data_IF_732038552345
#
_entry.id   IF_732038552345
#
_cell.length_a   1.000
_cell.length_b   1.000
_cell.length_c   1.000
_cell.angle_alpha   90.00
_cell.angle_beta   90.00
_cell.angle_gamma   90.00
#
_symmetry.space_group_name_H-M   'P 1'
#
loop_
_entity.id
_entity.type
_entity.pdbx_description
1 polymer ?
#
# COMPACT_ATOMS: atom_id res chain seq x y z
N UNK A 1 -10.14 2.91 -0.04
CA UNK A 1 -10.58 2.84 1.07
C UNK A 1 -10.31 1.54 2.23
N UNK A 2 -9.97 2.57 3.15
CA UNK A 2 -9.26 1.66 4.46
C UNK A 2 -10.67 0.65 5.11
N UNK A 3 -10.28 -0.01 6.12
CA UNK A 3 -11.35 -0.58 6.48
C UNK A 3 -12.20 -0.39 7.22
N UNK A 4 -11.74 0.61 8.35
CA UNK A 4 -11.98 1.28 9.27
C UNK A 4 -13.30 2.32 8.99
N UNK A 5 -13.08 3.11 7.25
CA UNK A 5 -13.79 3.98 6.92
C UNK A 5 -15.53 3.21 6.59
N UNK A 6 -14.47 1.53 5.76
CA UNK A 6 -15.62 1.01 5.18
C UNK A 6 -16.50 0.25 6.21
N UNK A 7 -16.28 0.56 7.45
CA UNK A 7 -16.94 -0.29 8.99
C UNK A 7 -17.80 0.92 9.35
N UNK A 8 -17.87 2.23 9.14
CA UNK A 8 -18.04 3.31 9.30
C UNK A 8 -17.46 3.52 11.36
N UNK A 9 -16.21 3.19 11.30
CA UNK A 9 -15.85 3.28 12.57
C UNK A 9 -14.78 4.27 12.43
N UNK A 10 -14.29 4.82 13.96
CA UNK A 10 -13.58 6.08 14.27
C UNK A 10 -11.98 5.92 13.54
N UNK A 11 -12.06 7.02 12.79
CA UNK A 11 -10.82 7.11 11.85
C UNK A 11 -9.60 8.01 12.48
N UNK A 12 -8.91 8.19 11.89
CA UNK A 12 -7.85 8.94 11.24
C UNK A 12 -7.10 9.84 10.71
N UNK A 13 -5.73 10.08 11.13
CA UNK A 13 -4.76 10.30 9.36
C UNK A 13 -4.15 8.82 8.78
N UNK A 14 -4.12 8.06 9.66
CA UNK A 14 -3.62 6.64 9.14
C UNK A 14 -4.66 5.90 8.05
N UNK A 15 -5.71 6.55 7.92
CA UNK A 15 -6.75 5.97 6.07
C UNK A 15 -5.82 6.83 5.56
N UNK A 16 -5.41 7.80 5.33
CA UNK A 16 -4.56 8.59 4.25
C UNK A 16 -3.39 7.68 4.19
N UNK A 17 -2.26 6.58 5.15
CA UNK A 17 -1.51 6.00 4.82
C UNK A 17 -1.74 4.98 4.01
N UNK A 18 -3.13 3.73 4.52
CA UNK A 18 -3.73 3.21 3.91
C UNK A 18 -3.91 3.53 2.13
N UNK A 19 -4.21 4.47 1.83
CA UNK A 19 -4.83 4.46 0.60
C UNK A 19 -3.46 5.16 -0.43
N UNK A 20 -1.96 5.77 0.66
CA UNK A 20 -1.20 5.67 0.10
C UNK A 20 -0.55 4.37 -1.02
N UNK A 21 -0.62 3.54 0.64
CA UNK A 21 0.01 2.25 0.02
C UNK A 21 -0.91 1.19 -1.22
N UNK A 22 -2.11 1.82 -1.52
CA UNK A 22 -3.07 1.14 -2.32
C UNK A 22 -2.47 1.59 -4.12
N UNK A 23 -2.60 2.94 -3.43
CA UNK A 23 -1.78 3.94 -5.06
C UNK A 23 -0.11 3.75 -5.41
N UNK A 24 0.34 2.89 -4.54
CA UNK A 24 1.75 2.53 -4.39
C UNK A 24 1.86 1.66 -5.27
N UNK A 25 1.21 0.69 -4.67
CA UNK A 25 0.84 -0.64 -5.83
C UNK A 25 0.56 -1.00 -7.02
N UNK A 26 -0.68 0.23 -7.42
CA UNK A 26 -1.18 0.37 -8.34
C UNK A 26 -0.40 1.16 -9.72
N UNK A 27 0.48 1.71 -8.89
CA UNK A 27 1.74 2.39 -9.56
C UNK A 27 2.86 1.38 -9.70
N UNK A 28 3.22 0.44 -8.98
CA UNK A 28 4.16 -0.47 -9.21
C UNK A 28 3.57 -1.32 -10.62
N UNK A 29 2.35 -1.70 -9.88
CA UNK A 29 1.78 -3.03 -11.08
C UNK A 29 1.03 -2.62 -12.10
N UNK A 30 0.90 -1.12 -12.12
CA UNK A 30 0.41 -0.36 -13.55
C UNK A 30 -1.34 -0.77 -13.86
N UNK A 31 -1.88 -1.57 -12.93
CA UNK A 31 -2.99 -1.71 -12.66
C UNK A 31 -3.79 -1.63 -11.18
N UNK A 32 -5.22 -1.46 -11.04
CA UNK A 32 -5.78 -1.71 -9.66
C UNK A 32 -5.60 -3.03 -9.32
N UNK A 33 -5.70 -2.67 -7.30
CA UNK A 33 -5.81 -3.72 -6.99
C UNK A 33 -6.96 -5.43 -7.18
N UNK A 34 -6.91 -6.51 -7.32
CA UNK A 34 -7.33 -7.71 -8.17
C UNK A 34 -7.65 -7.89 -9.39
N UNK A 35 -7.45 -6.71 -10.39
CA UNK A 35 -7.69 -6.75 -11.42
C UNK A 35 -7.76 -8.20 -12.03
N UNK A 36 -8.92 -8.65 -12.74
CA UNK A 36 -9.79 -7.69 -13.52
C UNK A 36 -10.88 -7.71 -12.81
N UNK A 37 -11.28 -7.51 -11.20
CA UNK A 37 -11.99 -7.02 -10.79
C UNK A 37 -12.55 -5.81 -10.67
N UNK A 38 -14.31 -5.64 -10.18
CA UNK A 38 -14.44 -4.79 -10.44
C UNK A 38 -13.84 -3.33 -8.94
N UNK A 39 -13.80 -2.24 -8.99
CA UNK A 39 -13.51 -1.43 -7.78
C UNK A 39 -14.32 -1.85 -6.45
N UNK A 40 -15.30 -2.20 -6.59
CA UNK A 40 -16.53 -2.50 -5.43
C UNK A 40 -16.52 -3.86 -4.69
N UNK A 41 -15.68 -4.75 -5.78
CA UNK A 41 -14.94 -6.11 -5.34
C UNK A 41 -13.81 -5.98 -4.77
N UNK A 42 -12.89 -5.33 -5.48
CA UNK A 42 -11.70 -5.10 -4.93
C UNK A 42 -12.16 -4.41 -3.31
N UNK A 43 -12.94 -3.11 -3.00
CA UNK A 43 -12.94 -2.75 -1.70
C UNK A 43 -13.18 -4.11 -0.71
N UNK A 44 -14.11 -4.66 -1.59
CA UNK A 44 -15.22 -6.00 -0.47
C UNK A 44 -13.72 -6.99 0.28
N UNK A 45 -13.14 -7.39 -1.17
CA UNK A 45 -11.62 -8.37 -0.46
C UNK A 45 -10.65 -7.56 0.36
N UNK A 46 -10.54 -6.34 0.04
CA UNK A 46 -9.20 -5.63 1.07
C UNK A 46 -9.99 -5.42 2.42
N UNK A 47 -10.93 -4.82 2.43
CA UNK A 47 -11.59 -4.42 3.88
C UNK A 47 -12.64 -5.39 4.29
N UNK A 48 -13.38 -6.41 3.85
CA UNK A 48 -14.06 -7.41 4.65
C UNK A 48 -13.25 -8.53 4.93
N UNK A 49 -12.57 -8.60 3.54
CA UNK A 49 -12.18 -10.21 3.64
C UNK A 49 -10.11 -10.15 4.25
N UNK A 50 -9.96 -8.99 4.24
CA UNK A 50 -8.26 -8.67 4.73
C UNK A 50 -7.61 -9.30 3.70
N UNK A 51 -7.97 -9.40 2.32
CA UNK A 51 -7.26 -10.11 1.44
C UNK A 51 -6.28 -8.42 0.78
N UNK A 52 -5.12 -8.97 0.39
CA UNK A 52 -3.94 -8.38 -0.76
C UNK A 52 -3.89 -8.95 -2.07
N UNK A 53 -3.98 -8.20 -2.82
CA UNK A 53 -3.32 -8.28 -4.16
C UNK A 53 -1.99 -8.99 -4.28
N UNK A 54 -1.28 -10.02 -5.15
CA UNK A 54 -0.32 -10.24 -4.95
C UNK A 54 0.73 -9.39 -5.73
N UNK A 55 2.13 -9.03 -5.87
CA UNK A 55 2.89 -8.39 -6.48
C UNK A 55 3.34 -9.54 -7.50
N UNK A 56 2.67 -8.99 -9.19
CA UNK A 56 3.13 -9.93 -10.51
C UNK A 56 4.63 -9.34 -10.91
N UNK A 57 4.54 -8.13 -10.68
CA UNK A 57 6.24 -7.36 -11.11
C UNK A 57 7.15 -8.56 -10.39
N UNK A 58 8.22 -8.64 -11.68
CA UNK A 58 9.43 -8.97 -11.12
C UNK A 58 10.00 -8.33 -10.04
N UNK A 59 10.24 -8.94 -8.99
CA UNK A 59 10.73 -8.69 -7.85
C UNK A 59 12.45 -7.87 -7.97
N UNK A 60 12.96 -8.01 -9.30
CA UNK A 60 13.99 -7.09 -10.00
C UNK A 60 13.49 -5.73 -10.22
N UNK A 61 12.51 -5.06 -10.57
CA UNK A 61 11.85 -4.42 -10.80
C UNK A 61 11.53 -3.01 -9.62
N UNK A 62 11.68 -3.68 -8.25
CA UNK A 62 11.38 -2.67 -7.33
C UNK A 62 12.42 -3.38 -6.31
N UNK A 63 12.49 -2.58 -4.90
CA UNK A 63 13.43 -2.54 -3.85
C UNK A 63 12.47 -3.69 -2.48
N UNK A 64 13.00 -4.54 -2.00
CA UNK A 64 12.51 -5.29 -1.10
C UNK A 64 11.87 -4.29 -0.14
N UNK A 65 12.63 -3.74 0.37
CA UNK A 65 12.04 -1.77 1.17
C UNK A 65 11.00 -1.36 0.66
N UNK A 66 10.71 -1.54 -0.30
CA UNK A 66 9.46 -0.55 -1.40
C UNK A 66 8.47 -1.22 -0.52
N UNK A 67 8.55 -2.67 -0.92
CA UNK A 67 7.16 -3.74 -0.79
C UNK A 67 6.93 -3.42 0.50
N UNK A 68 7.66 -3.80 1.43
CA UNK A 68 7.55 -3.71 3.07
C UNK A 68 6.89 -2.66 3.13
N UNK A 69 6.99 -1.18 2.57
CA UNK A 69 6.58 -0.07 3.02
C UNK A 69 4.86 -0.09 2.61
N UNK A 70 4.75 -0.49 1.23
CA UNK A 70 3.77 -0.71 0.80
C UNK A 70 2.72 -1.87 2.00
N UNK A 71 2.71 -3.06 2.37
CA UNK A 71 2.87 -3.76 2.97
C UNK A 71 2.20 -3.44 4.57
N UNK A 72 3.17 -1.93 5.00
CA UNK A 72 2.66 -1.58 6.46
C UNK A 72 1.73 -0.37 5.73
N UNK A 73 1.73 0.32 5.00
CA UNK A 73 1.26 1.57 4.66
C UNK A 73 -0.54 0.80 4.49
N UNK A 74 -0.40 -0.54 3.90
CA UNK A 74 -2.26 -0.97 3.85
C UNK A 74 -2.72 -2.11 4.70
N UNK A 75 -1.69 -1.62 6.10
CA UNK A 75 -1.83 -3.07 6.62
C UNK A 75 -3.46 -2.63 7.32
N UNK A 76 -3.74 -4.18 7.81
CA UNK A 76 -5.67 -4.00 8.55
C UNK A 76 -5.38 -2.48 9.88
N UNK A 77 -4.73 -3.62 10.80
CA UNK A 77 -4.69 -2.75 11.63
C UNK A 77 -3.86 -0.82 11.89
N UNK A 78 -4.81 0.14 11.90
CA UNK A 78 -4.34 1.52 12.08
C UNK A 78 -2.73 1.77 12.68
N UNK A 79 -2.59 0.92 13.85
CA UNK A 79 -1.16 1.48 14.64
C UNK A 79 -0.06 0.98 13.85
N UNK A 80 -0.58 -0.09 13.13
CA UNK A 80 1.03 -0.40 12.19
C UNK A 80 1.24 0.18 11.05
N UNK A 81 0.45 0.90 10.52
CA UNK A 81 0.84 2.14 9.39
C UNK A 81 1.64 3.01 9.73
N UNK A 82 2.68 3.67 9.11
CA UNK A 82 3.49 4.31 9.17
C UNK A 82 2.71 5.66 9.32
N UNK A 83 3.41 6.98 9.88
CA UNK A 83 2.79 8.15 9.41
C UNK A 83 3.64 8.66 7.95
N UNK A 84 2.90 9.74 7.74
CA UNK A 84 3.99 10.21 6.35
C UNK A 84 4.93 10.59 6.70
N UNK A 85 5.54 10.98 7.96
CA UNK A 85 7.00 11.40 8.03
C UNK A 85 7.95 10.23 8.28
N UNK A 86 7.38 9.51 8.25
CA UNK A 86 8.33 7.86 8.52
C UNK A 86 8.19 7.28 6.97
N UNK A 87 7.41 7.63 5.93
CA UNK A 87 6.91 7.41 4.76
C UNK A 87 7.80 8.11 3.94
N UNK A 88 8.22 9.17 4.00
CA UNK A 88 9.12 10.12 3.28
C UNK A 88 10.32 10.10 3.59
N UNK A 89 10.95 9.78 4.97
CA UNK A 89 12.21 9.26 5.17
C UNK A 89 12.43 7.63 4.54
N UNK A 90 11.24 6.83 4.67
CA UNK A 90 11.96 5.31 3.99
C UNK A 90 11.89 5.64 2.43
N UNK A 91 11.16 6.32 1.96
CA UNK A 91 10.96 6.69 0.42
C UNK A 91 12.71 7.35 -0.31
N UNK A 92 13.10 8.23 0.89
CA UNK A 92 14.26 9.21 0.77
C UNK A 92 15.17 8.32 0.26
N UNK A 93 15.38 6.97 1.70
CA UNK A 93 15.95 6.18 1.72
C UNK A 93 16.46 4.93 0.24
N UNK A 94 15.15 4.84 0.14
CA UNK A 94 15.04 3.47 -1.20
C UNK A 94 15.55 4.31 -2.62
N UNK A 95 15.02 5.65 -2.64
CA UNK A 95 15.75 6.47 -3.79
C UNK A 95 16.62 6.64 -3.58
N UNK A 96 17.90 7.18 -2.68
CA UNK A 96 19.06 6.92 -2.60
C UNK A 96 19.99 5.58 -3.08
N UNK A 97 19.37 4.56 -2.43
CA UNK A 97 20.10 3.55 -2.59
C UNK A 97 19.61 2.92 -4.36
N UNK A 98 18.80 3.41 -5.22
CA UNK A 98 18.37 2.99 -5.99
C UNK A 98 19.15 3.58 -7.31
N UNK A 99 19.50 5.10 -6.84
CA UNK A 99 20.41 5.89 -7.52
C UNK A 99 22.46 5.37 -7.98
N UNK A 100 22.42 4.46 -6.58
CA UNK A 100 23.87 4.14 -6.62
C UNK A 100 23.76 2.89 -7.62
N UNK A 101 22.69 2.35 -8.17
CA UNK A 101 22.90 0.95 -8.72
C UNK A 101 22.85 1.12 -10.35
N UNK A 102 22.40 2.39 -10.65
CA UNK A 102 22.06 2.79 -12.17
C UNK A 102 23.53 3.42 -12.99
#
# INVERSE_FOLDING_TARGET
>A
MAPEIYNDEIFDRSTDAYSFGVILYEMLEGVQPFHPKTPEEAVKLMCLEKKRPQFKIKVRSYTPDLRELIDECWHSEPIVRPTFSEIITRLDRICSNCSKQG
#
